data_IF_464435566174
#
_entry.id   IF_464435566174
#
_cell.length_a   1.000
_cell.length_b   1.000
_cell.length_c   1.000
_cell.angle_alpha   90.00
_cell.angle_beta   90.00
_cell.angle_gamma   90.00
#
_symmetry.space_group_name_H-M   'P 1'
#
loop_
_entity.id
_entity.type
_entity.pdbx_description
1 polymer ?
#
# COMPACT_ATOMS: atom_id res chain seq x y z
N UNK A 1 -15.93 8.42 -11.23
CA UNK A 1 -16.51 7.89 -12.82
C UNK A 1 -15.77 6.53 -12.22
N UNK A 2 -16.93 4.74 -11.32
CA UNK A 2 -16.05 3.71 -11.36
C UNK A 2 -16.09 3.18 -12.53
N UNK A 3 -15.03 2.59 -13.22
CA UNK A 3 -15.35 1.62 -14.40
C UNK A 3 -16.21 0.44 -13.83
N UNK A 4 -17.49 0.03 -14.50
CA UNK A 4 -17.56 -1.31 -13.63
C UNK A 4 -16.73 -2.21 -14.16
N UNK A 5 -16.84 -3.43 -13.76
CA UNK A 5 -15.71 -4.31 -13.17
C UNK A 5 -16.58 -5.55 -14.62
N UNK A 6 -15.48 -5.67 -15.57
CA UNK A 6 -16.05 -6.51 -16.77
C UNK A 6 -15.24 -6.93 -17.13
N UNK A 7 -14.99 -8.78 -16.33
CA UNK A 7 -14.00 -9.59 -17.27
C UNK A 7 -14.39 -9.87 -18.78
N UNK A 8 -15.69 -9.74 -19.50
CA UNK A 8 -15.38 -10.23 -21.00
C UNK A 8 -15.64 -11.29 -21.14
N UNK A 9 -16.17 -12.02 -20.36
CA UNK A 9 -16.50 -13.48 -20.50
C UNK A 9 -17.91 -13.95 -20.60
N UNK A 10 -18.82 -13.10 -21.56
CA UNK A 10 -20.20 -13.51 -21.95
C UNK A 10 -20.49 -14.65 -22.60
N UNK A 11 -19.58 -15.25 -23.28
CA UNK A 11 -19.06 -16.17 -24.50
C UNK A 11 -18.61 -17.39 -24.38
N UNK A 12 -17.63 -17.29 -23.02
CA UNK A 12 -17.01 -18.34 -22.55
C UNK A 12 -17.28 -19.10 -21.27
N UNK A 13 -17.42 -20.35 -21.10
CA UNK A 13 -17.31 -21.27 -20.30
C UNK A 13 -15.82 -21.26 -19.03
N UNK A 14 -15.53 -21.87 -17.96
CA UNK A 14 -14.74 -22.06 -16.87
C UNK A 14 -13.95 -23.31 -17.84
N UNK A 15 -13.04 -23.50 -17.81
CA UNK A 15 -12.04 -24.34 -18.68
C UNK A 15 -11.99 -25.92 -17.46
N UNK A 16 -12.14 -25.08 -16.28
CA UNK A 16 -12.07 -26.01 -14.98
C UNK A 16 -12.85 -25.06 -13.47
N UNK A 17 -13.17 -26.32 -12.83
CA UNK A 17 -13.63 -25.66 -11.57
C UNK A 17 -12.87 -23.96 -10.72
N UNK A 18 -11.64 -24.61 -10.72
CA UNK A 18 -10.77 -23.71 -10.09
C UNK A 18 -11.21 -22.38 -10.98
N UNK A 19 -11.21 -22.20 -11.84
CA UNK A 19 -11.77 -21.15 -12.54
C UNK A 19 -12.92 -20.24 -12.23
N UNK A 20 -14.41 -21.13 -12.31
CA UNK A 20 -15.14 -21.09 -12.57
C UNK A 20 -15.28 -20.75 -10.63
N UNK A 21 -14.73 -20.93 -9.76
CA UNK A 21 -14.44 -20.72 -8.08
C UNK A 21 -13.75 -19.42 -8.17
N UNK A 22 -12.96 -18.82 -8.79
CA UNK A 22 -11.85 -17.77 -8.45
C UNK A 22 -13.31 -16.82 -9.23
N UNK A 23 -13.65 -17.12 -10.41
CA UNK A 23 -15.03 -16.13 -10.74
C UNK A 23 -15.84 -15.45 -10.34
N UNK A 24 -16.65 -17.04 -9.52
CA UNK A 24 -17.49 -16.65 -8.92
C UNK A 24 -17.29 -15.91 -7.17
N UNK A 25 -15.93 -16.31 -6.53
CA UNK A 25 -15.41 -15.73 -5.61
C UNK A 25 -15.01 -13.56 -5.69
N UNK A 26 -14.83 -13.73 -6.71
CA UNK A 26 -14.26 -12.25 -7.33
C UNK A 26 -15.95 -11.14 -7.36
N UNK A 27 -16.80 -12.18 -8.01
CA UNK A 27 -18.03 -11.32 -8.30
C UNK A 27 -18.47 -11.08 -6.95
N UNK A 28 -18.30 -11.81 -6.15
CA UNK A 28 -19.29 -11.78 -4.55
C UNK A 28 -18.38 -10.73 -3.97
N UNK A 29 -17.36 -10.21 -4.16
CA UNK A 29 -16.25 -9.12 -3.54
C UNK A 29 -16.68 -8.08 -4.13
N UNK A 30 -16.37 -6.81 -3.20
CA UNK A 30 -16.43 -5.37 -3.26
C UNK A 30 -15.18 -4.73 -3.73
N UNK A 31 -15.51 -5.01 -5.25
CA UNK A 31 -14.14 -4.80 -6.09
C UNK A 31 -14.05 -3.80 -6.69
N UNK A 32 -12.90 -2.56 -6.28
CA UNK A 32 -12.34 -1.26 -7.15
C UNK A 32 -11.48 -1.60 -7.94
N UNK A 33 -11.80 -1.37 -9.75
CA UNK A 33 -9.91 -1.50 -10.13
C UNK A 33 -9.14 -0.71 -10.49
N UNK A 34 -8.40 -0.76 -9.54
CA UNK A 34 -6.73 0.03 -10.17
C UNK A 34 -6.58 0.28 -10.97
N UNK A 35 -5.85 -1.25 -11.96
CA UNK A 35 -5.51 -0.90 -13.28
C UNK A 35 -6.53 -2.05 -13.85
N UNK A 36 -6.33 -1.86 -15.45
CA UNK A 36 -6.43 -3.03 -16.22
C UNK A 36 -5.84 -3.35 -17.63
N UNK A 37 -5.53 -4.04 -18.18
CA UNK A 37 -4.96 -4.77 -19.78
C UNK A 37 -5.65 -5.15 -20.34
N UNK A 38 -6.64 -4.88 -21.19
CA UNK A 38 -6.83 -5.83 -22.08
C UNK A 38 -6.17 -6.56 -23.15
N UNK A 39 -5.75 -7.45 -23.78
CA UNK A 39 -4.63 -7.73 -25.42
C UNK A 39 -5.90 -7.13 -26.64
N UNK A 40 -5.18 -6.93 -27.52
CA UNK A 40 -6.08 -6.38 -28.37
C UNK A 40 -5.56 -7.16 -29.71
N UNK A 41 -6.32 -7.65 -31.05
CA UNK A 41 -7.58 -7.15 -31.31
C UNK A 41 -8.78 -7.84 -30.44
N UNK A 42 -8.09 -9.51 -30.03
CA UNK A 42 -9.34 -10.59 -29.70
C UNK A 42 -9.52 -10.87 -28.56
N UNK A 43 -8.59 -10.42 -27.01
CA UNK A 43 -8.86 -10.43 -25.99
C UNK A 43 -8.37 -11.27 -25.33
N UNK A 44 -7.35 -11.96 -25.80
CA UNK A 44 -6.68 -13.57 -25.07
C UNK A 44 -6.20 -13.55 -23.94
N UNK A 45 -5.71 -12.32 -23.43
CA UNK A 45 -5.91 -12.05 -22.07
C UNK A 45 -6.23 -10.62 -21.46
N UNK A 46 -6.53 -10.85 -20.25
CA UNK A 46 -7.04 -10.05 -19.47
C UNK A 46 -6.26 -9.83 -17.90
N UNK A 47 -5.64 -8.88 -17.61
CA UNK A 47 -4.84 -8.70 -16.34
C UNK A 47 -5.47 -7.14 -15.66
N UNK A 48 -5.59 -7.81 -14.60
CA UNK A 48 -6.28 -6.25 -13.71
C UNK A 48 -5.77 -6.57 -12.35
N UNK A 49 -5.83 -5.61 -11.64
CA UNK A 49 -5.59 -5.23 -10.18
C UNK A 49 -6.49 -4.91 -9.52
N UNK A 50 -7.50 -5.28 -8.43
CA UNK A 50 -8.02 -4.23 -8.06
C UNK A 50 -8.38 -4.46 -6.35
N UNK A 51 -8.94 -3.04 -5.68
CA UNK A 51 -9.01 -3.39 -4.33
C UNK A 51 -10.14 -4.26 -4.22
N UNK A 52 -10.10 -4.96 -2.99
CA UNK A 52 -11.00 -6.07 -2.64
C UNK A 52 -12.02 -5.34 -0.85
N UNK A 53 -12.65 -4.74 -0.99
CA UNK A 53 -13.04 -3.73 -0.13
C UNK A 53 -14.10 -4.80 1.23
N UNK A 54 -14.63 -5.73 0.65
CA UNK A 54 -14.69 -6.88 1.37
C UNK A 54 -13.91 -7.81 2.47
N UNK A 55 -12.83 -6.99 2.05
CA UNK A 55 -11.34 -7.96 3.04
C UNK A 55 -11.59 -7.03 4.25
N UNK A 56 -11.79 -5.83 4.33
CA UNK A 56 -11.65 -4.91 5.55
C UNK A 56 -12.76 -5.83 6.76
N UNK A 57 -13.81 -6.47 6.43
CA UNK A 57 -14.63 -7.16 7.30
C UNK A 57 -14.28 -8.97 7.45
N UNK A 58 -13.31 -9.52 7.03
CA UNK A 58 -12.76 -10.17 6.79
C UNK A 58 -11.58 -10.58 8.13
N UNK A 59 -10.62 -11.25 8.14
CA UNK A 59 -9.44 -11.72 8.92
C UNK A 59 -9.03 -10.70 9.44
N UNK A 60 -8.19 -9.58 10.21
CA UNK A 60 -7.44 -8.82 9.90
C UNK A 60 -6.26 -9.10 9.94
N UNK A 61 -5.61 -8.26 9.33
CA UNK A 61 -4.28 -8.08 8.30
C UNK A 61 -4.00 -8.66 6.69
N UNK A 62 -5.33 -9.28 6.49
CA UNK A 62 -5.48 -9.79 4.80
C UNK A 62 -5.07 -8.78 3.75
N UNK A 63 -4.17 -9.28 2.94
CA UNK A 63 -3.82 -8.61 1.52
C UNK A 63 -5.23 -8.02 0.79
N UNK A 64 -5.49 -6.48 1.07
CA UNK A 64 -6.60 -6.19 0.12
C UNK A 64 -6.95 -6.25 -1.47
N UNK A 65 -5.77 -6.36 -2.16
CA UNK A 65 -5.77 -6.27 -3.84
C UNK A 65 -5.47 -7.27 -3.71
N UNK A 66 -5.91 -7.56 -5.28
CA UNK A 66 -5.81 -8.79 -5.94
C UNK A 66 -5.39 -8.29 -7.48
N UNK A 67 -4.26 -9.20 -8.09
CA UNK A 67 -4.44 -9.26 -9.12
C UNK A 67 -4.96 -10.64 -9.82
N UNK A 68 -5.39 -10.17 -11.21
CA UNK A 68 -5.99 -11.25 -11.75
C UNK A 68 -5.47 -11.29 -13.25
N UNK A 69 -4.79 -12.45 -13.51
CA UNK A 69 -4.97 -12.89 -14.86
C UNK A 69 -6.31 -13.96 -15.82
N UNK A 70 -6.63 -13.74 -16.52
CA UNK A 70 -7.45 -14.05 -17.23
C UNK A 70 -7.33 -14.95 -18.59
N UNK A 71 -7.05 -16.07 -18.97
CA UNK A 71 -6.58 -16.35 -20.62
C UNK A 71 -7.90 -17.29 -20.92
N UNK A 72 -8.00 -16.59 -22.10
CA UNK A 72 -9.32 -16.99 -22.60
C UNK A 72 -8.59 -18.22 -23.93
N UNK A 73 -9.62 -19.40 -24.20
CA UNK A 73 -9.22 -20.36 -25.48
C UNK A 73 -10.35 -19.69 -26.47
N UNK A 74 -9.73 -19.39 -27.53
CA UNK A 74 -10.58 -18.79 -28.34
C UNK A 74 -11.42 -19.72 -29.49
N UNK A 75 -10.90 -21.10 -29.42
CA UNK A 75 -11.26 -22.36 -29.93
C UNK A 75 -12.20 -22.93 -28.85
N UNK A 76 -11.88 -23.33 -28.33
CA UNK A 76 -12.66 -24.09 -27.37
C UNK A 76 -13.64 -23.24 -26.15
N UNK A 77 -13.60 -21.77 -26.41
CA UNK A 77 -14.75 -21.13 -26.06
C UNK A 77 -14.68 -21.01 -24.16
N UNK A 78 -13.36 -21.64 -23.86
CA UNK A 78 -13.38 -21.70 -22.38
C UNK A 78 -12.33 -20.74 -21.85
N UNK A 79 -12.55 -20.37 -20.77
CA UNK A 79 -11.00 -19.64 -19.60
C UNK A 79 -10.57 -20.21 -18.60
N UNK A 80 -9.60 -19.96 -18.54
CA UNK A 80 -8.60 -19.86 -17.29
C UNK A 80 -8.38 -18.57 -16.70
N UNK A 81 -8.53 -18.93 -14.95
CA UNK A 81 -8.88 -17.61 -13.74
C UNK A 81 -7.36 -17.77 -13.03
N UNK A 82 -6.71 -16.66 -13.04
CA UNK A 82 -5.57 -16.86 -11.66
C UNK A 82 -5.94 -15.70 -11.14
N UNK A 83 -5.52 -16.11 -9.97
CA UNK A 83 -5.96 -14.86 -9.14
C UNK A 83 -4.24 -14.90 -7.57
N UNK A 84 -3.78 -13.95 -7.12
CA UNK A 84 -3.31 -13.46 -6.27
C UNK A 84 -3.79 -12.83 -5.30
N UNK A 85 -3.66 -12.52 -4.11
CA UNK A 85 -3.60 -11.51 -3.30
C UNK A 85 -2.34 -10.68 -2.76
N UNK A 86 -2.36 -9.87 -2.54
CA UNK A 86 -1.26 -8.83 -2.45
C UNK A 86 -1.37 -7.45 -1.76
N UNK A 87 -0.51 -7.26 -0.70
CA UNK A 87 -0.76 -5.84 0.90
C UNK A 87 0.08 -4.61 -0.48
N UNK A 88 0.49 -5.06 -1.62
CA UNK A 88 1.21 -3.71 -2.46
C UNK A 88 0.99 -4.03 -3.79
N UNK A 89 0.25 -2.89 -4.10
CA UNK A 89 0.27 -2.45 -5.91
C UNK A 89 1.75 -2.96 -6.29
N UNK A 90 2.70 -2.39 -5.67
CA UNK A 90 3.75 -2.76 -7.16
C UNK A 90 4.14 -4.27 -6.74
N UNK A 91 3.73 -5.19 -5.90
CA UNK A 91 3.71 -6.69 -5.80
C UNK A 91 2.78 -7.57 -7.26
N UNK A 92 1.35 -6.41 -6.69
CA UNK A 92 0.64 -7.15 -8.11
C UNK A 92 0.56 -7.09 -8.89
N UNK A 93 1.00 -5.45 -9.20
CA UNK A 93 1.71 -5.33 -10.69
C UNK A 93 3.06 -6.07 -10.80
N UNK A 94 3.71 -6.44 -10.79
CA UNK A 94 5.03 -7.44 -10.49
C UNK A 94 4.35 -8.68 -11.09
N UNK A 95 2.99 -9.33 -10.49
CA UNK A 95 2.78 -10.66 -10.55
C UNK A 95 1.98 -10.33 -11.94
N UNK A 96 1.71 -9.78 -12.23
CA UNK A 96 0.88 -9.43 -13.72
C UNK A 96 2.27 -9.55 -14.72
N UNK A 97 3.77 -8.45 -14.40
CA UNK A 97 4.24 -8.17 -15.15
C UNK A 97 4.72 -10.07 -15.79
N UNK A 98 5.07 -10.61 -14.91
CA UNK A 98 5.75 -12.22 -14.43
C UNK A 98 4.32 -12.84 -15.86
N UNK A 99 3.64 -12.65 -15.81
CA UNK A 99 2.70 -13.43 -16.72
C UNK A 99 2.15 -12.79 -18.03
N UNK A 100 2.99 -11.59 -18.34
CA UNK A 100 3.28 -11.21 -20.06
C UNK A 100 2.50 -9.77 -19.65
N UNK A 101 1.92 -9.53 -18.95
CA UNK A 101 0.98 -8.20 -18.62
C UNK A 101 2.35 -6.86 -19.27
N UNK A 102 2.23 -6.14 -20.53
CA UNK A 102 2.97 -4.80 -20.76
C UNK A 102 3.12 -3.96 -19.61
N UNK A 103 4.13 -4.01 -18.50
CA UNK A 103 4.29 -2.95 -17.77
C UNK A 103 4.07 -1.84 -18.29
N UNK A 104 4.03 -0.81 -18.91
CA UNK A 104 3.63 0.43 -19.01
C UNK A 104 1.61 0.51 -19.13
N UNK A 105 1.26 -0.87 -19.26
CA UNK A 105 -0.05 -0.79 -19.73
C UNK A 105 -0.96 -1.20 -17.87
N UNK A 106 -0.20 -1.81 -17.27
CA UNK A 106 -0.37 -2.15 -15.45
C UNK A 106 0.14 -1.27 -14.50
N UNK A 107 1.22 0.08 -14.65
CA UNK A 107 1.27 0.69 -13.65
C UNK A 107 0.80 2.05 -13.58
N UNK A 108 -0.21 1.87 -14.34
CA UNK A 108 -0.88 3.42 -13.37
C UNK A 108 -2.28 2.87 -12.69
N UNK A 109 -2.44 3.03 -11.39
CA UNK A 109 -3.62 3.11 -10.65
C UNK A 109 -4.46 4.50 -11.29
N UNK A 110 -5.81 4.54 -11.18
CA UNK A 110 -6.60 5.20 -11.09
C UNK A 110 -6.62 6.35 -10.55
N UNK A 111 -7.24 7.45 -10.63
CA UNK A 111 -7.04 9.33 -10.64
C UNK A 111 -7.60 9.29 -8.92
N UNK A 112 -8.69 8.51 -8.48
CA UNK A 112 -8.93 8.75 -6.92
C UNK A 112 -7.64 7.91 -5.61
N UNK A 113 -6.97 7.45 -5.86
CA UNK A 113 -5.88 6.56 -5.13
C UNK A 113 -5.23 7.65 -4.28
N UNK A 114 -4.26 7.10 -3.02
CA UNK A 114 -3.47 8.41 -2.53
C UNK A 114 -2.32 8.19 -3.62
N UNK A 115 -1.72 9.17 -3.62
CA UNK A 115 -0.26 9.70 -4.01
C UNK A 115 1.07 8.90 -3.80
N UNK A 116 1.97 8.99 -4.15
CA UNK A 116 3.18 8.69 -3.65
C UNK A 116 3.79 9.47 -3.00
N UNK A 117 4.16 10.00 -1.75
CA UNK A 117 4.93 11.20 -1.09
C UNK A 117 5.78 11.89 -1.48
N UNK A 118 6.79 11.02 -2.42
CA UNK A 118 8.61 11.08 -2.66
C UNK A 118 8.69 10.73 -3.87
N UNK A 119 9.93 11.41 -4.15
CA UNK A 119 10.97 10.15 -5.59
C UNK A 119 11.40 9.09 -4.88
N UNK A 120 11.86 8.84 -3.14
CA UNK A 120 11.89 7.30 -3.04
C UNK A 120 11.23 6.34 -3.21
N UNK A 121 9.57 6.77 -3.09
CA UNK A 121 8.50 5.57 -3.00
C UNK A 121 8.27 5.60 -4.50
N UNK A 122 8.35 6.63 -5.08
CA UNK A 122 8.36 5.85 -6.83
C UNK A 122 9.67 5.00 -7.28
N UNK A 123 10.74 5.49 -6.69
CA UNK A 123 12.00 4.41 -6.91
C UNK A 123 11.62 3.14 -6.62
N UNK A 124 11.88 2.67 -5.44
CA UNK A 124 10.72 1.46 -4.67
C UNK A 124 10.09 0.67 -5.68
N UNK A 125 8.74 1.23 -5.80
CA UNK A 125 8.07 0.83 -6.38
C UNK A 125 7.89 0.20 -8.29
N UNK A 126 8.95 1.53 -8.30
CA UNK A 126 9.31 0.77 -9.87
C UNK A 126 10.22 -0.33 -10.16
N UNK A 127 11.08 -0.53 -8.88
CA UNK A 127 12.44 -1.02 -8.47
C UNK A 127 11.45 -3.02 -8.00
N UNK A 128 10.58 -2.36 -7.38
CA UNK A 128 9.62 -3.93 -7.51
C UNK A 128 8.94 -4.65 -8.33
N UNK A 129 7.97 -3.34 -9.12
CA UNK A 129 7.96 -4.00 -10.48
C UNK A 129 8.71 -4.44 -11.42
N UNK A 130 9.54 -3.87 -11.40
CA UNK A 130 11.10 -4.48 -12.36
C UNK A 130 11.61 -5.47 -12.19
N UNK A 131 11.58 -6.31 -10.93
CA UNK A 131 12.34 -6.97 -9.70
C UNK A 131 12.31 -8.29 -10.44
N UNK A 132 10.84 -8.78 -11.36
CA UNK A 132 10.53 -9.95 -11.61
C UNK A 132 10.71 -11.48 -10.38
N UNK A 133 11.35 -12.38 -10.19
CA UNK A 133 11.07 -13.21 -9.18
C UNK A 133 11.98 -12.82 -8.52
N UNK A 134 12.82 -12.40 -8.12
CA UNK A 134 13.87 -11.43 -7.43
C UNK A 134 13.26 -11.47 -5.89
N UNK A 135 12.12 -11.11 -5.91
CA UNK A 135 11.65 -10.90 -4.25
C UNK A 135 10.36 -12.17 -4.22
N UNK A 136 11.08 -13.20 -3.48
CA UNK A 136 10.28 -14.29 -2.81
C UNK A 136 9.17 -13.62 -1.83
N UNK A 137 8.38 -13.09 -1.46
CA UNK A 137 7.18 -12.70 -0.39
C UNK A 137 7.00 -14.03 0.77
N UNK A 138 7.38 -13.63 1.57
CA UNK A 138 7.51 -14.60 2.60
C UNK A 138 6.10 -14.62 3.55
N UNK A 139 5.51 -13.20 3.73
CA UNK A 139 4.74 -12.68 4.59
C UNK A 139 4.28 -11.29 4.20
N UNK A 140 2.81 -11.05 4.48
CA UNK A 140 2.43 -9.40 4.36
C UNK A 140 1.44 -8.88 5.75
N UNK A 141 0.90 -8.10 5.51
CA UNK A 141 -0.21 -7.68 6.57
C UNK A 141 -0.46 -6.30 5.97
N UNK A 142 -2.26 -6.18 6.21
CA UNK A 142 -2.59 -4.65 5.84
C UNK A 142 -3.15 -3.94 6.58
N UNK A 143 -3.38 -2.96 7.37
CA UNK A 143 -3.91 -2.09 8.37
C UNK A 143 -4.36 -1.31 7.90
N UNK A 144 -5.99 -1.19 7.73
CA UNK A 144 -6.65 -0.04 7.37
C UNK A 144 -7.29 0.68 8.56
N UNK A 145 -6.90 0.94 10.03
CA UNK A 145 -7.31 1.71 11.24
C UNK A 145 -5.97 2.52 10.73
N UNK A 146 -6.13 3.69 11.74
CA UNK A 146 -4.70 4.74 12.29
C UNK A 146 -3.67 4.33 13.23
N UNK A 147 -2.45 3.88 12.80
CA UNK A 147 -1.80 4.57 11.15
C UNK A 147 -2.10 3.42 10.42
N UNK A 148 -3.18 3.65 8.83
CA UNK A 148 -3.41 3.09 7.78
C UNK A 148 -1.53 2.89 7.19
N UNK A 149 -1.60 1.77 7.40
CA UNK A 149 0.00 0.44 6.96
C UNK A 149 -0.25 -0.96 6.59
N UNK A 150 0.82 -0.82 5.12
CA UNK A 150 0.74 -1.99 4.98
C UNK A 150 2.27 -2.36 4.98
N UNK A 151 2.77 -3.73 5.58
CA UNK A 151 3.80 -4.10 5.66
C UNK A 151 4.27 -5.61 4.45
N UNK A 152 5.10 -5.96 3.57
CA UNK A 152 5.23 -6.98 2.46
C UNK A 152 6.84 -7.08 3.11
N UNK A 153 7.14 -8.78 3.71
CA UNK A 153 7.92 -9.63 3.76
C UNK A 153 8.55 -10.32 2.90
N UNK A 154 9.82 -10.08 2.41
CA UNK A 154 9.86 -10.54 0.85
C UNK A 154 11.54 -11.40 1.46
N UNK A 155 11.99 -12.22 0.49
CA UNK A 155 13.93 -12.81 0.57
C UNK A 155 14.07 -11.66 -0.60
N UNK A 156 15.00 -11.30 -1.17
CA UNK A 156 15.68 -10.69 -2.12
C UNK A 156 16.80 -11.82 -2.38
N UNK A 157 16.79 -12.33 -3.44
CA UNK A 157 17.60 -13.70 -4.34
C UNK A 157 18.90 -12.86 -4.82
N UNK A 158 19.10 -11.54 -5.05
CA UNK A 158 20.33 -11.05 -5.55
C UNK A 158 20.96 -10.51 -4.61
N UNK A 159 20.26 -10.43 -3.09
CA UNK A 159 20.84 -9.61 -2.06
C UNK A 159 22.17 -10.87 -1.79
N UNK A 160 23.17 -10.14 -1.41
CA UNK A 160 24.54 -10.61 -0.66
C UNK A 160 24.37 -10.86 0.28
N UNK A 161 24.30 -9.77 1.39
CA UNK A 161 24.29 -9.46 2.56
C UNK A 161 22.56 -8.65 2.64
N UNK A 162 22.23 -9.49 4.27
CA UNK A 162 20.47 -8.64 4.84
C UNK A 162 20.05 -9.16 3.54
N UNK A 163 19.41 -10.18 3.14
CA UNK A 163 18.70 -11.06 1.89
C UNK A 163 16.85 -10.38 2.33
N UNK A 164 16.36 -10.32 3.63
CA UNK A 164 15.63 -10.33 3.90
C UNK A 164 14.73 -8.60 4.18
N UNK A 165 13.74 -8.46 3.13
CA UNK A 165 13.38 -7.22 2.94
C UNK A 165 12.17 -6.86 3.91
N UNK A 166 11.48 -5.66 4.19
CA UNK A 166 10.81 -5.11 4.79
C UNK A 166 10.18 -4.29 3.53
N UNK A 167 9.00 -4.14 2.96
CA UNK A 167 8.68 -2.52 2.42
C UNK A 167 7.61 -2.19 2.98
N UNK A 168 7.55 -1.43 3.75
CA UNK A 168 6.94 -0.55 4.33
C UNK A 168 5.74 0.44 4.16
N UNK A 169 4.81 0.58 3.53
CA UNK A 169 3.83 1.39 3.26
C UNK A 169 3.04 2.05 4.12
N UNK A 170 3.47 3.19 4.55
CA UNK A 170 2.38 4.29 5.56
C UNK A 170 1.42 5.02 4.73
N UNK A 171 0.18 5.16 4.81
CA UNK A 171 -0.48 6.18 4.52
C UNK A 171 -0.77 7.20 5.07
N UNK A 172 -1.10 8.48 4.67
CA UNK A 172 -1.26 9.93 5.07
C UNK A 172 -2.66 10.22 4.63
N UNK A 173 -3.70 10.09 5.35
CA UNK A 173 -5.13 10.60 4.77
C UNK A 173 -5.10 12.04 4.83
N UNK A 174 -4.64 13.01 5.58
CA UNK A 174 -4.75 14.25 5.73
C UNK A 174 -4.22 14.94 4.30
N UNK A 175 -2.97 14.34 3.79
CA UNK A 175 -1.99 14.35 2.53
C UNK A 175 -2.53 13.93 1.29
N UNK A 176 -3.30 13.35 1.68
CA UNK A 176 -3.82 11.84 0.35
C UNK A 176 -2.58 11.22 -0.07
N UNK A 177 -1.73 10.90 0.82
CA UNK A 177 -0.20 10.64 -0.25
C UNK A 177 0.00 9.27 0.67
N UNK A 178 0.87 8.49 0.05
CA UNK A 178 1.67 7.39 1.30
C UNK A 178 2.87 7.37 0.72
N UNK A 179 3.93 6.85 1.85
CA UNK A 179 5.18 6.47 1.34
C UNK A 179 5.56 5.25 1.49
N UNK A 180 6.26 4.63 0.69
CA UNK A 180 6.90 3.18 0.17
C UNK A 180 8.68 3.15 0.78
N UNK A 181 8.79 2.63 2.01
CA UNK A 181 10.08 2.46 2.53
C UNK A 181 10.89 0.77 2.54
N UNK A 182 11.80 0.73 1.93
CA UNK A 182 12.90 -0.98 2.24
C UNK A 182 13.59 -0.64 3.57
N UNK A 183 13.14 -1.71 4.47
CA UNK A 183 14.52 -2.23 5.38
C UNK A 183 15.26 -3.37 5.01
N UNK A 184 16.14 -3.73 5.74
CA UNK A 184 17.12 -5.09 5.52
C UNK A 184 17.23 -5.68 6.32
N UNK A 185 17.52 -6.53 6.63
CA UNK A 185 17.36 -7.62 8.22
C UNK A 185 18.33 -8.64 7.49
N UNK A 186 19.25 -9.09 8.12
CA UNK A 186 19.72 -10.14 8.15
C UNK A 186 19.32 -11.82 8.10
N UNK A 187 17.89 -12.17 8.52
CA UNK A 187 17.01 -12.98 8.57
C UNK A 187 15.69 -12.47 8.62
N UNK A 188 14.73 -13.87 8.85
CA UNK A 188 13.21 -13.21 9.13
C UNK A 188 12.92 -12.92 10.46
N UNK A 189 14.09 -13.27 11.82
CA UNK A 189 13.53 -13.53 13.09
C UNK A 189 13.59 -11.69 13.36
N UNK A 190 15.13 -11.49 12.94
CA UNK A 190 15.20 -10.03 13.28
C UNK A 190 14.09 -9.17 12.79
N UNK A 191 13.50 -9.35 11.59
CA UNK A 191 12.42 -8.26 10.52
C UNK A 191 11.33 -8.50 11.32
N UNK A 192 10.96 -9.53 11.80
CA UNK A 192 9.81 -9.81 12.63
C UNK A 192 9.69 -8.98 13.97
N UNK A 193 10.65 -9.51 14.35
CA UNK A 193 11.38 -8.46 15.79
C UNK A 193 11.01 -7.05 16.08
N UNK A 194 11.29 -6.36 14.38
CA UNK A 194 11.44 -5.18 13.80
C UNK A 194 9.61 -4.48 13.55
N UNK A 195 9.03 -5.58 13.50
CA UNK A 195 8.04 -5.32 12.36
C UNK A 195 6.39 -5.31 14.21
N UNK A 196 7.09 -6.12 15.51
CA UNK A 196 6.38 -6.13 16.64
C UNK A 196 6.78 -5.53 17.29
N UNK A 197 8.01 -4.24 17.76
CA UNK A 197 8.91 -3.56 17.93
C UNK A 197 9.64 -2.74 17.56
N UNK A 198 8.76 -1.00 16.52
CA UNK A 198 9.46 -0.31 15.60
C UNK A 198 10.29 0.68 16.44
N UNK A 199 10.37 0.61 17.92
CA UNK A 199 11.11 1.46 18.49
C UNK A 199 13.08 2.20 18.20
N UNK A 200 13.11 1.22 16.87
CA UNK A 200 14.38 1.37 16.47
C UNK A 200 14.49 1.86 14.90
N UNK A 201 15.09 2.69 14.13
CA UNK A 201 14.94 2.90 12.62
C UNK A 201 14.94 1.76 11.64
N UNK A 202 13.72 1.71 10.78
CA UNK A 202 13.71 1.23 10.03
C UNK A 202 15.17 0.70 9.65
N UNK A 203 15.96 -0.33 9.32
CA UNK A 203 17.93 -0.68 8.84
C UNK A 203 17.74 -0.69 7.94
N UNK A 204 18.66 0.15 6.91
CA UNK A 204 18.49 0.64 5.58
C UNK A 204 19.16 -0.30 5.06
N UNK A 205 19.29 -1.20 3.81
CA UNK A 205 19.41 -1.75 2.68
C UNK A 205 20.73 -1.38 2.67
N UNK A 206 22.07 -2.54 2.49
CA UNK A 206 23.12 -2.01 2.52
C UNK A 206 23.66 -1.81 1.04
N UNK A 207 22.64 -2.10 0.34
CA UNK A 207 23.29 -1.82 -1.14
C UNK A 207 22.95 -0.53 -1.40
N UNK A 208 22.61 0.66 -0.71
CA UNK A 208 21.75 1.75 -0.82
C UNK A 208 23.24 2.84 -1.39
N UNK A 209 23.74 2.64 -2.37
CA UNK A 209 24.58 3.69 -2.44
C UNK A 209 24.26 4.84 -3.89
N UNK A 210 25.27 5.86 -3.93
CA UNK A 210 24.88 6.98 -4.99
C UNK A 210 23.18 7.63 -5.01
N UNK A 211 22.96 7.20 -5.93
CA UNK A 211 21.48 8.27 -6.05
C UNK A 211 20.26 7.36 -5.07
N UNK A 212 20.11 5.99 -4.98
CA UNK A 212 19.27 5.47 -3.93
C UNK A 212 19.12 6.38 -2.45
N UNK A 213 20.83 6.12 -1.87
CA UNK A 213 21.41 7.49 -0.75
C UNK A 213 20.80 8.62 -0.51
N UNK A 214 20.98 9.06 -2.28
CA UNK A 214 20.49 10.79 -2.36
C UNK A 214 19.16 10.68 -2.30
N UNK A 215 18.57 9.70 -3.09
CA UNK A 215 16.87 9.54 -2.47
C UNK A 215 16.16 9.58 -1.38
N UNK A 216 17.10 8.95 -0.48
CA UNK A 216 16.43 8.24 1.34
C UNK A 216 16.89 9.70 1.66
N UNK A 217 18.21 10.59 1.59
CA UNK A 217 18.29 11.78 2.52
C UNK A 217 17.45 13.15 2.06
N UNK A 218 16.82 12.97 0.83
CA UNK A 218 16.08 14.06 0.25
C UNK A 218 14.29 13.65 1.07
N UNK A 219 13.99 12.20 1.20
CA UNK A 219 12.58 11.90 1.59
C UNK A 219 12.80 12.42 3.07
N UNK A 220 13.94 11.98 4.01
CA UNK A 220 13.72 12.38 5.19
C UNK A 220 14.01 14.26 5.14
N UNK A 221 14.52 14.44 4.65
CA UNK A 221 14.32 16.43 4.58
C UNK A 221 12.90 16.85 4.36
N UNK A 222 12.04 16.37 3.44
CA UNK A 222 10.54 16.15 3.28
C UNK A 222 9.69 16.20 4.31
N UNK A 223 10.05 15.18 4.88
CA UNK A 223 9.20 14.54 6.24
C UNK A 223 9.53 15.45 7.56
N UNK A 224 10.91 15.81 7.81
CA UNK A 224 11.28 17.12 8.64
C UNK A 224 10.58 18.31 8.71
N UNK A 225 10.57 18.95 7.43
CA UNK A 225 9.49 20.19 6.83
C UNK A 225 8.46 20.02 6.89
N UNK A 226 7.66 18.55 6.73
CA UNK A 226 6.06 18.82 6.84
C UNK A 226 5.98 18.42 8.05
N UNK A 227 6.97 17.93 9.25
CA UNK A 227 6.77 17.96 10.53
C UNK A 227 6.65 19.25 11.05
N UNK A 228 8.05 20.17 10.79
CA UNK A 228 8.17 21.84 11.41
C UNK A 228 7.03 22.32 11.30
N UNK A 229 6.39 22.07 10.05
CA UNK A 229 5.57 23.10 9.25
C UNK A 229 3.72 23.52 10.49
N UNK A 230 4.07 22.82 11.46
CA UNK A 230 2.83 22.98 12.19
C UNK A 230 3.06 24.48 13.40
N UNK A 231 3.14 25.55 12.34
CA UNK A 231 3.64 26.30 13.80
C UNK A 231 2.42 26.22 15.12
N UNK A 232 2.36 25.90 16.15
CA UNK A 232 1.93 25.87 17.14
C UNK A 232 1.65 27.32 17.62
N UNK A 233 0.51 28.13 16.59
CA UNK A 233 -0.10 29.48 16.79
C UNK A 233 -1.00 29.31 18.45
N UNK A 234 -0.25 29.98 19.27
CA UNK A 234 -0.63 30.78 20.47
C UNK A 234 -1.92 30.18 21.26
N UNK A 235 -1.58 29.77 22.49
CA UNK A 235 -2.45 30.50 23.53
C UNK A 235 -1.58 30.44 24.81
N UNK A 236 -0.66 31.24 24.80
CA UNK A 236 -0.25 31.99 26.17
C UNK A 236 -0.08 33.09 25.97
N UNK A 237 -0.76 34.50 26.27
CA UNK A 237 -0.55 35.15 27.46
C UNK A 237 -1.22 36.10 27.38
N UNK A 238 -2.24 36.23 28.70
CA UNK A 238 -2.88 37.47 29.23
C UNK A 238 -4.31 37.75 29.45
N UNK A 239 -4.35 36.94 30.84
CA UNK A 239 -5.43 37.76 31.29
C UNK A 239 -4.64 37.21 32.86
N UNK A 240 -4.03 38.78 33.66
CA UNK A 240 -3.76 38.97 34.82
C UNK A 240 -5.06 38.97 35.78
N UNK A 241 -5.49 38.48 36.52
CA UNK A 241 -5.97 38.77 37.59
C UNK A 241 -5.68 40.06 38.46
N UNK A 242 -6.55 41.24 38.09
CA UNK A 242 -5.97 42.48 39.47
C UNK A 242 -7.22 41.84 41.03
N UNK A 243 -5.74 42.36 41.29
CA UNK A 243 -5.75 41.91 43.24
C UNK A 243 -6.63 43.32 43.55
N UNK A 244 -8.07 43.10 43.86
CA UNK A 244 -8.41 44.16 44.76
C UNK A 244 -7.98 44.15 46.11
N UNK A 245 -7.26 45.28 46.37
CA UNK A 245 -6.88 45.14 48.13
C UNK A 245 -8.54 45.63 48.65
N UNK A 246 -8.51 45.05 49.90
CA UNK A 246 -9.21 45.02 50.76
C UNK A 246 -9.87 46.28 51.59
N UNK A 247 -11.27 46.79 51.78
CA UNK A 247 -11.85 47.61 52.81
C UNK A 247 -13.38 46.63 53.63
N UNK A 248 -12.24 46.55 55.34
CA UNK A 248 -13.41 45.88 55.66
C UNK A 248 -13.64 47.09 56.98
N UNK A 249 -14.86 46.80 57.74
CA UNK A 249 -16.01 46.22 58.13
C UNK A 249 -16.86 46.98 58.69
N UNK A 250 -18.11 45.62 58.39
CA UNK A 250 -19.48 45.88 60.00
C UNK A 250 -20.69 46.72 60.02
N UNK A 251 -21.24 47.08 60.23
CA UNK A 251 -22.47 45.55 61.05
C UNK A 251 -24.31 46.01 60.74
N UNK A 252 -24.86 44.98 60.45
CA UNK A 252 -26.38 44.99 61.00
C UNK A 252 -27.44 44.22 60.11
N UNK A 253 -27.74 43.33 60.65
CA UNK A 253 -28.66 42.71 60.65
C UNK A 253 -30.25 43.36 61.62
N UNK A 254 -31.43 43.40 61.30
CA UNK A 254 -32.16 42.64 60.93
C UNK A 254 -33.32 42.57 60.06
N UNK A 255 -34.15 41.93 59.55
CA UNK A 255 -35.62 41.74 59.00
C UNK A 255 -35.82 41.83 57.47
#
# INVERSE_FOLDING_TARGET
MTTELDFRLDEFEPADAVSELAESSLWAGDLTVLAEHHTTPEGSHSYLVAHDGSVTWGVPGEPQLVAVEITRDLHERTFTFETANHSSLAFAQNWLIERGCPPERIAQAGGDFMKPADDLTLWIEQQIRESGSRYKVLDSWTSDFAPCETWTLTRDSSAAQAPIRVFLEEGNHDAHTYTMREGAFADEAAARHWLEDRSSPLPQPPDYRGEAAARLTRAALTRSAGASAIPKAGLDTGNVPSAGTAQRPSPGRPM
#
